data_IF_847519449172
#
_entry.id   IF_847519449172
#
_cell.length_a   1.000
_cell.length_b   1.000
_cell.length_c   1.000
_cell.angle_alpha   90.00
_cell.angle_beta   90.00
_cell.angle_gamma   90.00
#
_symmetry.space_group_name_H-M   'P 1'
#
loop_
_entity.id
_entity.type
_entity.pdbx_description
1 polymer ?
#
# COMPACT_ATOMS: atom_id res chain seq x y z
N UNK A 1 -15.36 22.28 5.73
CA UNK A 1 -15.30 21.42 4.78
C UNK A 1 -13.48 20.91 4.66
N UNK A 2 -12.38 21.68 4.29
CA UNK A 2 -11.02 21.27 4.12
C UNK A 2 -10.64 21.12 5.55
N UNK A 3 -11.11 22.02 6.86
CA UNK A 3 -10.34 21.24 7.84
C UNK A 3 -10.68 19.98 8.25
N UNK A 4 -11.68 19.62 7.82
CA UNK A 4 -12.28 17.98 7.96
C UNK A 4 -11.86 16.93 7.54
N UNK A 5 -11.55 17.25 6.03
CA UNK A 5 -10.63 16.38 5.38
C UNK A 5 -9.55 16.58 5.76
N UNK A 6 -8.79 17.69 6.20
CA UNK A 6 -7.15 17.20 6.69
C UNK A 6 -6.98 16.36 7.81
N UNK A 7 -8.48 16.70 8.97
CA UNK A 7 -8.18 15.85 10.06
C UNK A 7 -8.68 14.47 9.50
N UNK A 8 -9.11 14.10 8.72
CA UNK A 8 -9.39 12.40 8.57
C UNK A 8 -8.24 12.13 7.65
N UNK A 9 -7.63 12.46 7.16
CA UNK A 9 -5.45 12.58 6.46
C UNK A 9 -4.98 12.10 7.34
N UNK A 10 -4.90 13.24 8.47
CA UNK A 10 -3.72 13.00 9.20
C UNK A 10 -4.39 11.95 10.04
N UNK A 11 -5.49 11.04 10.52
CA UNK A 11 -6.24 10.24 11.18
C UNK A 11 -5.62 8.93 10.73
N UNK A 12 -6.04 8.88 9.33
CA UNK A 12 -5.18 8.05 8.34
C UNK A 12 -4.06 7.79 8.37
N UNK A 13 -3.17 9.14 8.74
CA UNK A 13 -1.58 8.86 8.36
C UNK A 13 -0.85 8.29 9.77
N UNK A 14 -1.70 8.60 10.87
CA UNK A 14 -1.54 7.99 12.55
C UNK A 14 -1.57 6.17 12.06
N UNK A 15 -3.19 6.10 11.58
CA UNK A 15 -3.45 4.59 11.39
C UNK A 15 -2.40 3.94 10.24
N UNK A 16 -1.80 4.54 9.56
CA UNK A 16 -0.35 3.81 8.72
C UNK A 16 0.84 3.67 9.79
N UNK A 17 0.62 4.45 10.17
CA UNK A 17 2.31 4.53 11.41
C UNK A 17 1.99 3.49 12.29
N UNK A 18 0.72 3.20 12.74
CA UNK A 18 0.67 2.53 13.67
C UNK A 18 0.27 1.02 13.24
N UNK A 19 0.25 0.86 11.86
CA UNK A 19 0.49 -0.61 11.49
C UNK A 19 1.96 -0.76 11.02
N UNK A 20 2.33 0.24 10.38
CA UNK A 20 4.26 -0.37 9.96
C UNK A 20 4.98 -0.38 11.15
N UNK A 21 4.74 0.02 12.48
CA UNK A 21 5.07 -0.19 14.02
C UNK A 21 4.53 -1.58 14.39
N UNK A 22 3.38 -2.06 14.15
CA UNK A 22 3.00 -3.44 14.90
C UNK A 22 4.04 -4.97 13.65
N UNK A 23 3.99 -4.05 12.34
CA UNK A 23 4.77 -5.40 11.45
C UNK A 23 6.50 -5.00 12.28
N UNK A 24 6.66 -3.67 12.27
CA UNK A 24 8.25 -4.21 12.83
C UNK A 24 8.28 -5.15 14.37
N UNK A 25 7.30 -4.60 14.83
CA UNK A 25 7.00 -5.67 16.38
C UNK A 25 7.14 -6.74 16.14
N UNK A 26 6.34 -7.21 15.14
CA UNK A 26 6.10 -9.00 15.16
C UNK A 26 7.26 -9.16 14.03
N UNK A 27 8.52 -9.79 14.94
CA UNK A 27 9.45 -10.21 13.95
C UNK A 27 9.79 -11.61 13.82
N UNK A 28 8.89 -12.07 14.49
CA UNK A 28 8.67 -13.44 14.70
C UNK A 28 7.58 -14.14 14.18
N UNK A 29 6.80 -13.69 13.51
CA UNK A 29 6.03 -14.16 12.42
C UNK A 29 5.33 -15.54 12.06
N UNK A 30 4.55 -15.96 12.36
CA UNK A 30 3.80 -16.82 11.63
C UNK A 30 3.19 -16.29 10.53
N UNK A 31 3.21 -16.32 9.25
CA UNK A 31 3.29 -15.82 8.00
C UNK A 31 1.05 -15.22 7.74
N UNK A 32 0.64 -15.73 8.29
CA UNK A 32 -0.62 -15.50 8.81
C UNK A 32 -1.21 -14.32 9.24
N UNK A 33 -0.09 -14.03 10.52
CA UNK A 33 -0.42 -13.32 10.82
C UNK A 33 0.20 -11.55 10.14
N UNK A 34 1.64 -12.18 8.79
CA UNK A 34 1.73 -11.06 8.10
C UNK A 34 1.24 -10.14 7.68
N UNK A 35 0.40 -11.52 6.61
CA UNK A 35 -0.80 -11.56 6.07
C UNK A 35 -2.09 -10.38 6.62
N UNK A 36 -2.71 -10.51 7.78
CA UNK A 36 -3.67 -9.95 8.13
C UNK A 36 -3.14 -8.51 8.35
N UNK A 37 -2.04 -7.83 9.25
CA UNK A 37 -1.68 -6.88 9.17
C UNK A 37 -1.52 -6.14 7.25
N UNK A 38 -1.38 -6.99 6.35
CA UNK A 38 -1.01 -6.36 5.35
C UNK A 38 -2.05 -6.30 4.48
N UNK A 39 -3.36 -6.93 5.31
CA UNK A 39 -4.34 -6.58 4.28
C UNK A 39 -5.30 -5.77 5.01
N UNK A 40 -4.93 -5.09 6.41
CA UNK A 40 -5.06 -4.07 7.12
C UNK A 40 -4.73 -2.94 6.48
N UNK A 41 -3.17 -2.77 6.36
CA UNK A 41 -2.50 -1.94 5.37
C UNK A 41 -3.15 -1.43 4.57
N UNK A 42 -3.07 -2.10 3.83
CA UNK A 42 -3.56 -2.43 1.94
C UNK A 42 -4.98 -1.50 1.62
N UNK A 43 -5.96 -1.60 3.12
CA UNK A 43 -6.88 -1.30 2.92
C UNK A 43 -7.00 0.63 3.65
N UNK A 44 -6.14 0.52 4.69
CA UNK A 44 -5.98 1.98 5.06
C UNK A 44 -4.78 3.08 3.68
N UNK A 45 -4.36 2.51 2.90
CA UNK A 45 -3.66 3.32 1.95
C UNK A 45 -4.75 3.29 0.89
N UNK A 46 -5.96 2.40 0.46
CA UNK A 46 -6.99 2.75 -0.47
C UNK A 46 -7.97 3.82 -0.15
N UNK A 47 -8.00 4.16 0.79
CA UNK A 47 -8.97 5.46 1.61
C UNK A 47 -8.08 6.07 1.32
N UNK A 48 -6.76 6.40 1.94
CA UNK A 48 -6.03 7.39 1.84
C UNK A 48 -5.48 7.80 0.02
N UNK A 49 -5.61 7.05 -0.83
CA UNK A 49 -5.62 7.78 -1.92
C UNK A 49 -6.74 8.03 -2.42
N UNK A 50 -8.01 7.72 -2.32
CA UNK A 50 -9.42 7.60 -2.63
C UNK A 50 -9.73 9.37 -2.19
N UNK A 51 -8.84 9.87 -0.92
CA UNK A 51 -9.35 11.30 -0.60
C UNK A 51 -8.60 12.22 -1.32
N UNK A 52 -7.12 11.52 -1.59
CA UNK A 52 -5.99 12.81 -2.12
C UNK A 52 -6.77 13.04 -3.62
N UNK A 53 -7.64 12.04 -5.05
CA UNK A 53 -8.34 12.47 -6.08
C UNK A 53 -9.41 12.37 -6.49
N UNK A 54 -9.67 14.00 -7.59
CA UNK A 54 -11.29 13.29 -7.88
C UNK A 54 -11.76 12.31 -8.30
N UNK A 55 -10.91 11.35 -8.64
CA UNK A 55 -11.47 10.42 -9.26
C UNK A 55 -10.99 8.68 -8.73
N UNK A 56 -12.05 8.27 -8.11
CA UNK A 56 -11.71 7.14 -7.46
C UNK A 56 -11.21 5.49 -8.12
N UNK A 57 -11.17 5.86 -9.66
CA UNK A 57 -10.45 4.50 -10.15
C UNK A 57 -9.14 3.92 -10.08
N UNK A 58 -7.75 4.81 -9.37
CA UNK A 58 -7.05 4.69 -8.76
C UNK A 58 -6.92 3.62 -7.65
N UNK A 59 -7.70 4.17 -6.87
CA UNK A 59 -7.82 3.64 -5.27
C UNK A 59 -8.95 1.97 -5.73
N UNK A 60 -9.40 2.29 -6.46
CA UNK A 60 -10.37 1.03 -6.98
C UNK A 60 -9.25 -0.28 -7.79
N UNK A 61 -8.24 0.31 -8.56
CA UNK A 61 -7.40 -0.64 -9.12
C UNK A 61 -6.65 -1.11 -8.05
N UNK A 62 -5.79 -0.45 -7.40
CA UNK A 62 -5.58 -0.41 -6.20
C UNK A 62 -5.36 -1.55 -5.32
N UNK A 63 -7.10 -1.62 -4.94
CA UNK A 63 -7.53 -2.49 -4.41
C UNK A 63 -7.75 -3.32 -4.94
N UNK A 64 -8.10 -3.99 -6.09
CA UNK A 64 -7.99 -5.17 -7.15
C UNK A 64 -6.94 -6.03 -7.03
N UNK A 65 -6.05 -5.29 -7.46
CA UNK A 65 -4.59 -5.57 -7.67
C UNK A 65 -4.15 -6.18 -6.29
N UNK A 66 -4.31 -5.42 -5.21
CA UNK A 66 -3.57 -5.78 -3.64
C UNK A 66 -4.12 -6.75 -3.18
N UNK A 67 -5.75 -7.10 -3.25
CA UNK A 67 -6.42 -8.14 -2.95
C UNK A 67 -6.10 -9.81 -3.60
N UNK A 68 -5.74 -9.72 -4.72
CA UNK A 68 -5.18 -10.83 -5.68
C UNK A 68 -4.09 -11.17 -5.23
N UNK A 69 -2.78 -10.26 -5.36
CA UNK A 69 -1.81 -10.65 -4.88
C UNK A 69 -1.12 -11.67 -3.61
N UNK A 70 -2.54 -10.82 -2.59
CA UNK A 70 -2.58 -11.24 -0.87
C UNK A 70 -3.16 -12.91 -1.16
N UNK A 71 -4.41 -12.95 -1.47
CA UNK A 71 -4.75 -14.19 -1.83
C UNK A 71 -3.64 -15.31 -2.28
N UNK A 72 -3.29 -15.47 -3.15
CA UNK A 72 -2.02 -16.30 -3.95
C UNK A 72 -1.19 -16.15 -2.86
N UNK A 73 -0.42 -15.38 -1.98
CA UNK A 73 0.48 -15.50 -1.20
C UNK A 73 -0.03 -16.30 0.05
N UNK A 74 -1.26 -16.52 0.38
CA UNK A 74 -1.98 -16.82 1.46
C UNK A 74 -1.99 -18.54 0.88
N UNK A 75 -2.30 -18.92 -0.37
CA UNK A 75 -2.20 -20.37 -0.46
C UNK A 75 -1.34 -21.21 -0.56
N UNK A 76 -0.19 -20.25 -0.51
CA UNK A 76 1.50 -20.73 -0.88
C UNK A 76 1.66 -20.77 0.88
N UNK A 77 1.57 -19.83 1.64
CA UNK A 77 2.05 -19.69 3.07
C UNK A 77 0.93 -21.48 4.03
N UNK A 78 -0.37 -21.32 3.32
CA UNK A 78 -1.16 -22.30 4.21
C UNK A 78 -0.79 -23.86 3.58
N UNK A 79 -0.02 -24.21 2.52
CA UNK A 79 0.39 -25.08 2.44
C UNK A 79 1.36 -25.64 3.27
N UNK A 80 2.42 -24.81 3.16
CA UNK A 80 3.18 -24.94 4.04
C UNK A 80 3.70 -24.94 5.64
N UNK A 81 2.72 -24.46 6.06
CA UNK A 81 2.83 -24.18 8.03
C UNK A 81 2.22 -25.17 8.34
N UNK A 82 2.84 -26.14 9.26
CA UNK A 82 2.96 -27.09 10.33
C UNK A 82 2.21 -25.57 11.22
N UNK A 83 0.91 -26.20 11.63
CA UNK A 83 -0.06 -25.71 12.98
C UNK A 83 1.61 -25.10 14.09
N UNK A 84 2.04 -23.83 13.53
CA UNK A 84 3.26 -23.35 15.32
C UNK A 84 2.18 -22.62 15.77
N UNK A 85 1.86 -22.58 16.98
CA UNK A 85 1.32 -21.59 18.25
C UNK A 85 1.76 -20.36 17.94
N UNK A 86 1.39 -18.72 17.65
CA UNK A 86 1.53 -18.09 17.55
C UNK A 86 1.91 -16.98 18.81
N UNK A 87 2.86 -17.06 19.72
CA UNK A 87 3.33 -16.75 20.66
C UNK A 87 3.76 -15.41 20.79
N UNK A 88 2.51 -14.50 20.73
CA UNK A 88 2.74 -13.00 21.04
C UNK A 88 3.67 -12.48 22.14
N UNK A 89 4.94 -12.14 22.13
CA UNK A 89 5.59 -11.19 22.88
C UNK A 89 5.49 -10.22 22.65
N UNK A 90 4.42 -9.51 23.58
CA UNK A 90 4.97 -7.62 23.13
C UNK A 90 6.28 -7.35 24.13
N UNK A 91 7.38 -6.17 23.50
CA UNK A 91 8.35 -6.36 24.23
C UNK A 91 7.84 -4.30 24.38
N UNK A 92 7.65 -4.27 25.87
CA UNK A 92 7.14 -3.15 26.87
C UNK A 92 7.78 -1.66 26.31
N UNK A 93 9.32 -1.83 25.96
CA UNK A 93 10.06 -1.13 25.38
C UNK A 93 9.85 -0.63 24.32
N UNK A 94 9.34 -1.47 23.16
CA UNK A 94 8.26 -1.38 21.70
C UNK A 94 7.79 0.02 21.83
N UNK A 95 6.64 -0.20 22.98
CA UNK A 95 5.07 0.09 23.26
C UNK A 95 5.49 1.28 23.86
N UNK A 96 6.46 2.04 24.65
CA UNK A 96 7.15 3.09 24.79
C UNK A 96 7.63 4.03 23.92
N UNK A 97 8.11 3.39 23.10
CA UNK A 97 8.83 4.36 21.58
C UNK A 97 7.75 4.64 20.30
N UNK A 98 6.57 3.61 20.56
CA UNK A 98 5.22 4.01 19.85
C UNK A 98 4.89 5.31 20.38
N UNK A 99 4.37 5.24 21.45
CA UNK A 99 4.15 6.56 22.13
C UNK A 99 4.63 7.92 21.92
N UNK A 100 6.16 7.78 22.18
CA UNK A 100 6.92 8.73 21.87
C UNK A 100 6.56 9.00 20.23
N UNK A 101 6.89 8.38 19.21
CA UNK A 101 6.46 8.71 18.01
C UNK A 101 5.58 9.46 17.45
N UNK A 102 4.29 8.84 18.21
CA UNK A 102 2.81 8.97 18.21
C UNK A 102 2.89 10.47 18.53
N UNK A 103 3.15 11.17 20.09
CA UNK A 103 3.34 12.33 20.34
C UNK A 103 4.04 13.17 19.51
N UNK A 104 5.37 13.05 18.86
CA UNK A 104 6.33 13.70 18.23
C UNK A 104 5.77 14.11 16.87
N UNK A 105 4.79 13.17 16.29
CA UNK A 105 4.29 13.55 15.27
C UNK A 105 3.11 14.35 15.28
N UNK A 106 2.36 14.50 16.68
CA UNK A 106 1.19 15.44 17.20
C UNK A 106 2.21 17.19 17.38
N UNK A 107 3.31 17.02 17.91
CA UNK A 107 3.65 18.20 18.06
C UNK A 107 4.48 19.20 16.52
N UNK A 108 5.20 17.80 16.00
CA UNK A 108 5.35 18.49 14.01
C UNK A 108 4.40 19.24 13.96
N UNK A 109 2.76 18.39 14.26
CA UNK A 109 1.83 18.84 13.27
C UNK A 109 1.28 19.82 13.33
N UNK A 110 1.02 20.19 15.10
CA UNK A 110 0.46 21.40 15.78
C UNK A 110 1.57 22.71 15.21
N UNK A 111 3.00 22.46 14.91
CA UNK A 111 4.28 23.79 14.88
C UNK A 111 3.49 24.00 13.47
N UNK A 112 3.00 23.12 12.57
CA UNK A 112 2.58 23.26 11.50
C UNK A 112 2.08 24.15 10.17
N UNK A 113 0.89 24.89 11.31
CA UNK A 113 -0.22 25.70 11.10
C UNK A 113 0.43 27.11 10.02
N UNK A 114 1.34 27.32 10.07
CA UNK A 114 2.13 28.32 9.39
C UNK A 114 2.44 27.61 7.88
N UNK A 115 2.69 26.49 8.17
CA UNK A 115 3.20 25.53 6.58
C UNK A 115 2.04 25.04 5.62
N UNK A 116 0.70 25.26 6.37
CA UNK A 116 -0.35 24.94 5.72
C UNK A 116 -1.39 25.97 5.13
N UNK A 117 -0.34 27.45 4.95
CA UNK A 117 -0.97 28.42 4.17
C UNK A 117 0.04 28.46 3.18
N UNK A 118 1.10 27.82 3.19
CA UNK A 118 1.77 27.89 1.80
C UNK A 118 1.53 26.65 0.97
N UNK A 119 1.06 25.43 1.63
CA UNK A 119 0.21 24.28 0.64
C UNK A 119 -0.96 25.22 0.29
N UNK A 120 -1.62 25.85 0.89
CA UNK A 120 -2.56 26.31 0.09
C UNK A 120 -2.86 27.13 -0.70
N UNK A 121 -1.75 27.84 -0.86
CA UNK A 121 -1.48 28.52 -2.57
C UNK A 121 -0.92 27.57 -3.69
N UNK A 122 -0.27 26.09 -3.32
CA UNK A 122 0.00 25.54 -4.12
C UNK A 122 -1.55 24.74 -4.68
N UNK A 123 -2.35 24.68 -3.66
CA UNK A 123 -3.38 23.69 -3.75
C UNK A 123 -4.78 23.93 -4.57
N UNK A 124 -4.68 25.64 -4.59
CA UNK A 124 -5.73 26.59 -5.09
C UNK A 124 -6.11 26.38 -6.70
N UNK A 125 -4.49 25.76 -7.03
CA UNK A 125 -4.80 25.56 -8.45
C UNK A 125 -5.62 24.75 -8.75
N UNK A 126 -5.33 23.21 -8.31
CA UNK A 126 -5.90 21.95 -8.36
C UNK A 126 -7.50 21.80 -7.82
N UNK A 127 -8.16 22.38 -6.95
CA UNK A 127 -9.49 22.58 -6.42
C UNK A 127 -10.47 23.70 -6.78
N UNK A 128 -9.76 24.55 -7.95
CA UNK A 128 -10.52 24.87 -8.69
C UNK A 128 -11.27 24.18 -10.24
N UNK A 129 -10.65 22.97 -10.00
CA UNK A 129 -11.25 22.03 -11.31
C UNK A 129 -12.21 21.57 -10.89
N UNK A 130 -12.60 20.99 -9.93
CA UNK A 130 -14.40 20.67 -9.24
C UNK A 130 -15.04 21.39 -9.93
N UNK A 131 -15.10 21.81 -10.55
CA UNK A 131 -16.45 22.53 -11.64
C UNK A 131 -16.65 21.71 -13.04
N UNK A 132 -15.28 21.53 -13.50
CA UNK A 132 -14.75 20.86 -14.78
C UNK A 132 -14.78 18.82 -14.38
N UNK A 133 -16.21 18.30 -13.57
CA UNK A 133 -16.04 16.92 -13.29
C UNK A 133 -15.82 15.79 -13.79
N UNK A 134 -16.97 15.93 -15.40
CA UNK A 134 -16.74 14.71 -15.74
C UNK A 134 -16.14 14.65 -17.14
N UNK A 135 -15.28 15.25 -17.79
CA UNK A 135 -14.28 14.74 -18.84
C UNK A 135 -13.09 14.21 -18.88
N UNK A 136 -12.38 15.18 -18.08
CA UNK A 136 -11.16 15.52 -17.73
C UNK A 136 -10.40 14.40 -16.84
N UNK A 137 -11.51 14.06 -15.96
CA UNK A 137 -10.77 12.77 -14.90
C UNK A 137 -10.69 11.45 -15.32
N UNK A 138 -10.78 10.79 -16.53
CA UNK A 138 -10.27 9.76 -17.16
C UNK A 138 -9.17 9.65 -18.39
N UNK A 139 -9.50 11.21 -18.79
CA UNK A 139 -8.38 11.80 -19.87
C UNK A 139 -6.99 10.91 -19.65
N UNK A 140 -6.60 11.29 -18.20
CA UNK A 140 -5.12 11.21 -17.39
C UNK A 140 -5.08 9.84 -17.82
N UNK A 141 -6.37 8.78 -17.63
CA UNK A 141 -5.88 7.24 -18.15
C UNK A 141 -5.60 6.77 -19.61
N UNK A 142 -6.09 7.31 -20.53
CA UNK A 142 -6.34 7.27 -22.11
C UNK A 142 -4.91 7.88 -22.66
N UNK A 143 -4.46 9.14 -21.69
CA UNK A 143 -3.36 9.33 -22.25
C UNK A 143 -1.62 9.00 -22.19
N UNK A 144 -1.72 7.49 -21.16
CA UNK A 144 -1.36 6.49 -20.95
C UNK A 144 -1.34 5.75 -22.31
N UNK A 145 -1.83 5.68 -23.22
CA UNK A 145 -2.21 4.97 -24.25
C UNK A 145 -1.39 5.93 -25.64
N UNK A 146 -1.67 7.04 -25.79
CA UNK A 146 -1.32 7.92 -26.69
C UNK A 146 0.20 8.63 -26.73
N UNK A 147 0.65 8.81 -27.67
CA UNK A 147 1.80 9.28 -27.87
C UNK A 147 2.08 10.49 -27.30
N UNK A 148 3.15 10.61 -26.51
CA UNK A 148 4.81 10.68 -26.33
C UNK A 148 4.62 8.50 -25.04
N UNK A 149 3.38 8.97 -24.31
CA UNK A 149 3.75 8.01 -23.17
C UNK A 149 3.48 6.83 -23.39
N UNK A 150 2.85 6.05 -24.47
CA UNK A 150 2.75 4.57 -25.28
C UNK A 150 3.90 4.02 -24.84
N UNK A 151 5.07 4.72 -24.74
CA UNK A 151 6.64 3.82 -24.50
C UNK A 151 6.57 3.25 -23.67
N UNK A 152 6.06 3.49 -22.13
CA UNK A 152 5.72 3.32 -21.42
C UNK A 152 4.77 1.65 -20.74
N UNK A 153 3.53 1.64 -21.42
CA UNK A 153 2.60 0.95 -21.80
C UNK A 153 3.72 0.00 -22.88
N UNK A 154 4.47 -0.37 -23.81
CA UNK A 154 5.02 -0.93 -24.55
C UNK A 154 5.73 -1.51 -24.04
N UNK A 155 7.01 -0.56 -22.89
CA UNK A 155 7.51 -1.62 -21.73
C UNK A 155 6.82 -2.63 -20.84
N UNK A 156 5.50 -2.04 -20.58
CA UNK A 156 5.32 -3.16 -19.25
C UNK A 156 5.11 -4.29 -19.91
N UNK A 157 4.17 -3.88 -21.12
CA UNK A 157 3.71 -5.65 -22.01
C UNK A 157 4.71 -6.64 -22.39
N UNK A 158 6.46 -5.87 -22.83
CA UNK A 158 7.28 -6.57 -23.04
C UNK A 158 7.32 -7.40 -21.30
N UNK A 159 7.75 -6.31 -20.21
CA UNK A 159 7.97 -6.95 -19.34
C UNK A 159 7.27 -8.15 -18.25
N UNK A 160 5.76 -8.40 -19.15
CA UNK A 160 4.56 -9.07 -18.29
C UNK A 160 5.11 -10.08 -19.57
N UNK A 161 5.41 -9.98 -20.69
CA UNK A 161 5.87 -11.71 -21.94
C UNK A 161 6.94 -12.01 -20.85
N UNK A 162 8.11 -10.88 -20.83
CA UNK A 162 9.54 -11.49 -19.98
C UNK A 162 9.06 -12.55 -18.73
N UNK A 163 8.31 -12.08 -17.87
CA UNK A 163 8.14 -12.44 -16.56
C UNK A 163 7.43 -14.13 -16.68
N UNK A 164 6.36 -14.11 -17.46
CA UNK A 164 5.84 -15.26 -17.82
C UNK A 164 6.90 -16.17 -18.13
N UNK A 165 7.65 -15.99 -19.43
CA UNK A 165 8.94 -17.27 -19.90
C UNK A 165 9.57 -17.57 -18.65
N UNK A 166 9.74 -16.28 -17.87
CA UNK A 166 10.71 -16.74 -16.67
C UNK A 166 9.89 -17.90 -15.91
N UNK A 167 8.86 -17.47 -15.47
CA UNK A 167 7.99 -18.33 -14.39
C UNK A 167 7.82 -19.47 -15.04
N UNK A 168 7.62 -20.20 -16.38
CA UNK A 168 7.52 -21.39 -17.19
C UNK A 168 8.70 -22.45 -16.78
N UNK A 169 10.08 -20.91 -17.25
CA UNK A 169 11.54 -21.81 -17.08
C UNK A 169 11.83 -21.98 -15.55
N UNK A 170 11.06 -21.63 -14.79
CA UNK A 170 11.23 -22.11 -13.44
C UNK A 170 10.50 -23.12 -12.91
N UNK A 171 9.36 -23.29 -13.12
CA UNK A 171 8.59 -23.85 -12.85
C UNK A 171 9.02 -25.49 -13.69
N UNK A 172 9.53 -24.98 -14.59
CA UNK A 172 9.66 -26.44 -15.65
C UNK A 172 11.32 -27.27 -15.20
N UNK A 173 12.05 -26.38 -14.20
CA UNK A 173 13.08 -27.07 -13.38
C UNK A 173 12.35 -28.31 -12.76
N UNK A 174 12.53 -29.64 -13.56
CA UNK A 174 12.06 -30.57 -12.25
C UNK A 174 13.21 -30.67 -10.82
N UNK A 175 12.37 -30.79 -9.68
CA UNK A 175 13.14 -31.24 -8.53
C UNK A 175 13.50 -32.75 -8.39
N UNK A 176 14.80 -32.48 -8.84
CA UNK A 176 15.75 -33.67 -8.16
C UNK A 176 15.09 -34.30 -7.04
N UNK A 177 14.93 -35.55 -6.78
CA UNK A 177 14.58 -35.84 -5.37
C UNK A 177 15.41 -35.39 -4.34
N UNK A 178 14.46 -34.53 -3.35
CA UNK A 178 15.17 -34.13 -1.99
C UNK A 178 14.86 -35.17 -1.41
N UNK A 179 15.20 -36.67 -1.97
CA UNK A 179 15.34 -37.63 -0.47
C UNK A 179 16.78 -37.43 -0.05
N UNK A 180 17.26 -37.54 0.85
CA UNK A 180 18.47 -37.62 1.63
C UNK A 180 18.59 -39.25 1.29
N UNK A 181 19.47 -39.76 0.04
CA UNK A 181 20.36 -40.78 0.37
C UNK A 181 21.21 -41.08 1.13
N UNK A 182 21.09 -41.92 2.30
CA UNK A 182 22.06 -42.27 3.30
C UNK A 182 21.56 -41.41 4.74
#
# INVERSE_FOLDING_TARGET
>A
MIKKFLIMNLLLTIILLMILFMITLNLNLNPIMILINLIIYNLVICMKISLWKSNYMYSIILFLVMISGLLIIFLYFSSLISNEQTNFKLNKLLLINMNFNIMFFFILNYYNDNFQQILKKFNFLEINSHMKFNETNYQNMFNLYEYPLNNMTILTMFYLLISLFTIIKICSIKSMTLRKIS
#
